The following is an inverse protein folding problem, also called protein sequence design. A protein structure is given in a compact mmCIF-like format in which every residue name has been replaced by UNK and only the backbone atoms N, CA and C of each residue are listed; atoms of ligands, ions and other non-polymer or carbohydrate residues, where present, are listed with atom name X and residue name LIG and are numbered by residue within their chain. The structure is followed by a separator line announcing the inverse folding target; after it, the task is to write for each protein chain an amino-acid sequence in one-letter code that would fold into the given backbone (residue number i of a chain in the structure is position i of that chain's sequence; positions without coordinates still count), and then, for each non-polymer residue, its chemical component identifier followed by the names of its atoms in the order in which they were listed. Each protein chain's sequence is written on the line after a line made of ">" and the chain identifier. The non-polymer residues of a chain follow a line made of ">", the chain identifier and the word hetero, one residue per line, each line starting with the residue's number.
data_IF_774637540185
#
_entry.id   IF_774637540185
#
_cell.length_a   1.000
_cell.length_b   1.000
_cell.length_c   1.000
_cell.angle_alpha   90.00
_cell.angle_beta   90.00
_cell.angle_gamma   90.00
#
_symmetry.space_group_name_H-M   'P 1'
#
loop_
_entity.id
_entity.type
_entity.pdbx_description
1 polymer ?
#
# COMPACT_ATOMS: atom_id res chain seq x y z
N UNK A 1 8.96 10.87 16.21
CA UNK A 1 9.03 9.58 16.03
C UNK A 1 7.82 9.59 14.38
N UNK A 2 8.82 8.95 12.81
CA UNK A 2 7.46 9.42 11.67
C UNK A 2 6.97 7.86 12.04
N UNK A 3 5.67 7.66 11.28
CA UNK A 3 5.37 6.24 10.54
C UNK A 3 5.98 5.88 9.82
N UNK A 4 6.34 4.59 9.03
CA UNK A 4 7.31 4.07 8.07
C UNK A 4 6.24 3.30 7.67
N UNK A 5 5.96 2.82 6.74
CA UNK A 5 5.41 1.99 5.61
C UNK A 5 6.23 1.04 4.97
N UNK A 6 6.21 -0.29 5.04
CA UNK A 6 7.21 -0.73 4.00
C UNK A 6 6.43 -1.76 3.24
N UNK A 7 5.61 -1.23 2.28
CA UNK A 7 4.69 -2.13 1.58
C UNK A 7 5.46 -2.44 0.45
N UNK A 8 6.81 -2.39 -0.20
CA UNK A 8 7.38 -3.33 -0.79
C UNK A 8 7.59 -4.94 0.24
N UNK A 9 8.72 -4.56 1.32
CA UNK A 9 8.61 -5.56 2.16
C UNK A 9 7.45 -6.82 2.02
N UNK A 10 5.94 -6.09 2.45
CA UNK A 10 5.05 -6.80 2.31
C UNK A 10 4.69 -7.32 1.20
N UNK A 11 5.20 -6.78 -0.02
CA UNK A 11 4.42 -7.44 -1.37
C UNK A 11 5.68 -8.57 -1.50
N UNK A 12 6.61 -7.88 -1.35
CA UNK A 12 7.69 -9.21 -2.05
C UNK A 12 6.99 -11.12 -0.89
N UNK A 13 7.03 -10.55 0.48
CA UNK A 13 6.64 -11.65 1.00
C UNK A 13 4.90 -12.18 0.96
N UNK A 14 4.26 -11.90 0.13
CA UNK A 14 3.13 -11.96 -0.55
C UNK A 14 3.32 -13.07 -1.83
N UNK A 15 4.58 -12.20 -2.12
CA UNK A 15 4.46 -12.89 -4.08
C UNK A 15 3.59 -12.04 -5.21
N UNK A 16 3.35 -10.73 -4.45
CA UNK A 16 2.08 -10.25 -5.53
C UNK A 16 3.01 -8.48 -5.96
N UNK A 17 2.66 -7.79 -7.19
CA UNK A 17 2.72 -7.19 -7.49
C UNK A 17 1.81 -5.85 -7.25
N UNK A 18 2.13 -4.72 -7.33
CA UNK A 18 1.39 -3.50 -7.56
C UNK A 18 0.26 -3.17 -8.01
N UNK A 19 0.17 -4.11 -9.10
CA UNK A 19 -1.31 -4.11 -9.94
C UNK A 19 -2.18 -4.82 -9.41
N UNK A 20 -1.78 -6.37 -8.68
CA UNK A 20 -2.60 -6.82 -7.90
C UNK A 20 -3.25 -6.68 -6.84
N UNK A 21 -2.28 -5.82 -6.33
CA UNK A 21 -3.01 -5.05 -5.09
C UNK A 21 -3.51 -3.83 -5.47
N UNK A 22 -3.65 -3.24 -6.50
CA UNK A 22 -4.08 -2.03 -6.90
C UNK A 22 -5.85 -2.82 -7.26
N UNK A 23 -5.67 -3.78 -7.32
CA UNK A 23 -7.29 -4.53 -8.22
C UNK A 23 -7.84 -4.81 -6.77
N UNK A 24 -7.38 -5.44 -5.98
CA UNK A 24 -7.69 -6.52 -4.52
C UNK A 24 -8.63 -5.41 -3.77
N UNK A 25 -7.42 -3.62 -3.45
CA UNK A 25 -8.02 -2.62 -2.64
C UNK A 25 -8.76 -1.77 -3.45
N UNK A 26 -8.72 -2.03 -4.78
CA UNK A 26 -9.70 -1.17 -5.50
C UNK A 26 -9.11 0.24 -5.45
N UNK A 27 -7.41 0.61 -5.23
CA UNK A 27 -7.04 1.85 -5.53
C UNK A 27 -6.07 1.90 -6.64
N UNK A 28 -5.95 3.00 -7.16
CA UNK A 28 -5.24 3.40 -8.31
C UNK A 28 -3.99 2.98 -8.00
N UNK A 29 -3.16 2.23 -8.81
CA UNK A 29 -1.48 2.35 -8.96
C UNK A 29 -0.42 3.26 -8.08
N UNK A 30 -1.05 4.45 -8.95
CA UNK A 30 -0.33 5.88 -8.79
C UNK A 30 -0.37 6.42 -6.68
N UNK A 31 -1.38 6.06 -6.43
CA UNK A 31 -1.89 6.35 -4.74
C UNK A 31 -1.33 5.11 -3.87
N UNK A 32 -0.95 4.08 -4.16
CA UNK A 32 -0.22 3.13 -3.92
C UNK A 32 1.00 3.07 -4.13
N UNK A 33 1.81 3.92 -4.97
CA UNK A 33 3.12 4.49 -5.71
C UNK A 33 3.31 5.28 -4.55
N UNK A 34 2.31 5.94 -4.37
CA UNK A 34 2.41 7.29 -3.12
C UNK A 34 2.47 7.09 -1.63
N UNK A 35 2.11 5.75 -1.30
CA UNK A 35 2.12 5.55 -0.06
C UNK A 35 3.62 4.46 0.12
N UNK A 36 3.91 3.68 -0.96
CA UNK A 36 4.86 2.76 -1.63
C UNK A 36 6.43 3.53 -0.66
N UNK A 37 6.53 4.78 -1.73
CA UNK A 37 7.76 5.83 -1.32
C UNK A 37 7.48 6.96 -0.17
N UNK A 38 6.89 6.37 0.72
CA UNK A 38 6.29 7.21 2.31
C UNK A 38 6.01 8.89 1.59
N UNK A 39 5.66 9.27 0.26
CA UNK A 39 5.34 10.51 0.35
C UNK A 39 3.01 10.80 0.65
N UNK A 40 2.84 9.78 0.94
CA UNK A 40 1.68 9.66 1.55
C UNK A 40 1.32 11.22 3.09
N UNK A 41 0.10 11.87 2.47
CA UNK A 41 0.05 12.58 4.10
C UNK A 41 -0.84 12.01 4.66
N UNK A 42 -1.71 11.44 4.38
CA UNK A 42 -2.98 10.58 4.88
C UNK A 42 -3.38 9.01 4.05
N UNK A 43 -4.13 8.16 4.99
CA UNK A 43 -4.47 7.18 4.54
C UNK A 43 -5.73 7.00 4.94
N UNK A 44 -6.84 6.19 4.52
CA UNK A 44 -8.17 5.80 5.27
C UNK A 44 -7.68 4.81 6.11
N UNK A 45 -8.38 4.42 7.54
CA UNK A 45 -7.86 3.57 7.95
C UNK A 45 -8.74 1.84 6.88
N UNK A 46 -9.60 2.22 6.55
CA UNK A 46 -10.14 1.19 5.78
C UNK A 46 -9.43 0.80 4.47
N UNK A 47 -9.02 1.63 3.94
CA UNK A 47 -7.31 1.35 3.03
C UNK A 47 -6.87 0.70 3.61
N UNK A 48 -6.16 1.10 4.94
CA UNK A 48 -5.27 0.28 5.29
C UNK A 48 -5.22 -1.16 5.74
N UNK A 49 -6.59 -1.13 6.33
CA UNK A 49 -7.05 -2.45 6.23
C UNK A 49 -7.44 -3.38 5.34
N UNK A 50 -7.73 -2.92 4.44
CA UNK A 50 -7.68 -3.93 2.81
C UNK A 50 -6.21 -4.16 2.23
N UNK A 51 -5.55 -3.32 2.56
CA UNK A 51 -3.85 -3.77 2.23
C UNK A 51 -3.28 -4.59 3.51
N UNK A 52 -3.67 -4.65 4.82
CA UNK A 52 -3.39 -5.37 5.61
C UNK A 52 -3.53 -7.22 5.80
N UNK A 53 -5.19 -7.20 5.19
CA UNK A 53 -5.83 -8.73 4.99
C UNK A 53 -4.78 -9.26 4.33
#
# INVERSE_FOLDING_TARGET
>A
MALIINLDVMMAKRKMSLGELSERVDITQANLSILKNGKARAIRFTTLEAICR
#
